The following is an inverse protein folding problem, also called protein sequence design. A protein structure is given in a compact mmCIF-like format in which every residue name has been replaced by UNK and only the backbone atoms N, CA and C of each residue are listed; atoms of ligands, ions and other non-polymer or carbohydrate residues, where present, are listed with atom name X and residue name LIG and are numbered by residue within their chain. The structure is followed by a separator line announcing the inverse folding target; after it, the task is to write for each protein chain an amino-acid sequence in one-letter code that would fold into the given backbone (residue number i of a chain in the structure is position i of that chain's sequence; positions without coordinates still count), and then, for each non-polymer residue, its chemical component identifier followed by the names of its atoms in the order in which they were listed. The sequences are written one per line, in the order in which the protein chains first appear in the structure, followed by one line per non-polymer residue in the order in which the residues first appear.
data_IF_775525321434
#
_entry.id   IF_775525321434
#
_cell.length_a   1.000
_cell.length_b   1.000
_cell.length_c   1.000
_cell.angle_alpha   90.00
_cell.angle_beta   90.00
_cell.angle_gamma   90.00
#
_symmetry.space_group_name_H-M   'P 1'
#
loop_
_entity.id
_entity.type
_entity.pdbx_description
1 polymer ?
#
# COMPACT_ATOMS: atom_id res chain seq x y z
N UNK A 1 -7.40 6.01 -17.39
CA UNK A 1 -7.13 4.52 -16.74
C UNK A 1 -8.14 3.43 -17.58
N UNK A 2 -7.52 2.33 -17.98
CA UNK A 2 -8.57 1.09 -18.31
C UNK A 2 -8.90 0.55 -17.67
N UNK A 3 -10.10 0.36 -16.97
CA UNK A 3 -10.88 -0.37 -15.92
C UNK A 3 -12.02 -1.39 -16.62
N UNK A 4 -11.73 -1.50 -17.93
CA UNK A 4 -13.08 -1.66 -18.51
C UNK A 4 -13.35 -3.72 -18.28
N UNK A 5 -12.13 -4.12 -18.21
CA UNK A 5 -11.97 -6.21 -17.70
C UNK A 5 -11.22 -6.16 -16.70
N UNK A 6 -11.39 -5.45 -15.28
CA UNK A 6 -11.00 -5.91 -14.53
C UNK A 6 -12.05 -7.33 -13.36
N UNK A 7 -11.13 -8.25 -13.23
CA UNK A 7 -12.69 -8.91 -12.17
C UNK A 7 -12.67 -8.45 -11.12
N UNK A 8 -13.83 -9.54 -11.25
CA UNK A 8 -14.06 -8.96 -9.15
C UNK A 8 -14.15 -9.69 -8.57
N UNK A 9 -13.96 -8.94 -7.40
CA UNK A 9 -13.43 -9.69 -5.95
C UNK A 9 -14.05 -11.02 -5.48
N UNK A 10 -13.66 -11.93 -4.70
CA UNK A 10 -14.52 -12.90 -4.68
C UNK A 10 -15.85 -13.02 -3.58
N UNK A 11 -16.76 -13.51 -4.18
CA UNK A 11 -17.90 -12.63 -2.72
C UNK A 11 -17.49 -12.73 -1.61
N UNK A 12 -16.25 -14.18 -0.99
CA UNK A 12 -16.14 -14.09 0.26
C UNK A 12 -15.47 -13.25 0.52
N UNK A 13 -14.83 -12.28 0.19
CA UNK A 13 -14.15 -11.41 0.62
C UNK A 13 -15.18 -9.72 0.66
N UNK A 14 -16.31 -9.83 -0.10
CA UNK A 14 -16.69 -8.96 -0.17
C UNK A 14 -18.11 -8.32 0.36
N UNK A 15 -18.24 -7.06 1.00
CA UNK A 15 -19.13 -6.60 2.33
C UNK A 15 -20.17 -6.17 1.30
N UNK A 16 -21.40 -5.55 2.23
CA UNK A 16 -22.50 -5.02 2.20
C UNK A 16 -22.56 -3.31 2.97
N UNK A 17 -21.75 -3.05 3.51
CA UNK A 17 -21.52 -1.86 4.11
C UNK A 17 -22.43 -1.20 3.71
N UNK A 18 -23.44 -0.27 4.74
CA UNK A 18 -23.82 1.26 4.33
C UNK A 18 -23.34 2.58 4.60
N UNK A 19 -23.56 3.45 3.71
CA UNK A 19 -22.28 4.57 4.01
C UNK A 19 -22.26 5.16 5.63
N UNK A 20 -23.62 4.70 6.17
CA UNK A 20 -23.33 5.22 8.04
C UNK A 20 -22.68 4.28 8.45
N UNK A 21 -22.34 3.35 8.08
CA UNK A 21 -21.83 1.84 8.96
C UNK A 21 -20.48 2.36 8.54
N UNK A 22 -19.93 2.52 7.44
CA UNK A 22 -18.65 3.07 6.95
C UNK A 22 -17.95 4.05 8.06
N UNK A 23 -18.90 5.59 7.72
CA UNK A 23 -18.96 6.67 8.75
C UNK A 23 -18.71 6.31 9.73
N UNK A 24 -19.23 5.54 10.83
CA UNK A 24 -18.86 5.07 12.19
C UNK A 24 -18.03 4.30 12.34
N UNK A 25 -16.93 3.80 11.58
CA UNK A 25 -16.03 2.93 11.51
C UNK A 25 -14.56 3.89 10.89
N UNK A 26 -14.93 4.82 10.28
CA UNK A 26 -13.62 5.36 8.90
C UNK A 26 -12.29 5.72 9.99
N UNK A 27 -12.59 6.52 10.92
CA UNK A 27 -11.74 6.90 12.14
C UNK A 27 -10.87 5.37 12.04
N UNK A 28 -11.52 4.01 12.48
CA UNK A 28 -10.65 2.98 12.73
C UNK A 28 -9.86 2.49 11.08
N UNK A 29 -10.64 2.13 10.47
CA UNK A 29 -10.76 2.01 9.26
C UNK A 29 -9.10 2.67 8.53
N UNK A 30 -8.92 4.03 8.73
CA UNK A 30 -7.53 5.14 8.49
C UNK A 30 -6.87 5.24 9.58
N UNK A 31 -6.71 4.82 10.82
CA UNK A 31 -5.73 4.97 11.49
C UNK A 31 -5.00 5.02 11.32
N UNK A 32 -3.99 4.02 10.08
CA UNK A 32 -3.05 3.78 9.60
C UNK A 32 -2.40 4.76 8.51
N UNK A 33 -3.29 5.66 7.79
CA UNK A 33 -2.99 6.40 6.54
C UNK A 33 -3.60 7.99 6.95
N UNK A 34 -4.38 8.33 8.17
CA UNK A 34 -4.84 8.98 8.91
C UNK A 34 -6.09 10.00 7.52
N UNK A 35 -6.38 9.37 6.97
CA UNK A 35 -6.98 10.06 5.70
C UNK A 35 -8.64 10.31 6.39
N UNK A 36 -8.60 12.12 6.00
CA UNK A 36 -9.68 12.34 6.81
C UNK A 36 -11.38 11.97 6.13
N UNK A 37 -12.54 11.58 7.34
CA UNK A 37 -13.87 11.25 6.39
C UNK A 37 -14.22 11.92 5.12
N UNK A 38 -14.08 11.62 4.42
CA UNK A 38 -14.90 12.22 2.85
C UNK A 38 -16.51 12.89 3.19
N UNK A 39 -16.60 13.56 2.22
CA UNK A 39 -18.21 13.67 1.89
C UNK A 39 -18.84 13.41 0.63
N UNK A 40 -20.45 13.12 0.74
CA UNK A 40 -20.52 13.10 -0.90
C UNK A 40 -20.39 11.66 -1.79
N UNK A 41 -20.24 12.11 -3.24
CA UNK A 41 -19.80 11.22 -4.08
C UNK A 41 -18.49 10.33 -3.62
N UNK A 42 -17.19 11.42 -3.06
CA UNK A 42 -16.04 10.64 -2.22
C UNK A 42 -16.03 9.49 -1.32
N UNK A 43 -17.05 9.47 -0.56
CA UNK A 43 -17.55 8.74 0.28
C UNK A 43 -18.58 7.54 -0.36
N UNK A 44 -19.31 7.71 -0.87
CA UNK A 44 -19.57 6.93 -2.11
C UNK A 44 -18.73 5.70 -2.89
N UNK A 45 -17.46 6.48 -3.28
CA UNK A 45 -16.05 5.63 -4.05
C UNK A 45 -15.59 4.98 -3.12
N UNK A 46 -15.21 5.79 -1.86
CA UNK A 46 -14.82 5.20 -0.54
C UNK A 46 -15.77 3.56 -0.25
N UNK A 47 -17.27 3.50 -0.09
CA UNK A 47 -18.00 2.66 0.10
C UNK A 47 -18.12 1.80 -0.34
N UNK A 48 -17.40 2.03 -2.23
CA UNK A 48 -17.36 0.82 -3.34
C UNK A 48 -16.07 -0.24 -2.93
N UNK A 49 -15.08 0.89 -2.68
CA UNK A 49 -13.65 -0.23 -1.95
C UNK A 49 -14.00 -0.57 -1.21
N UNK A 50 -14.40 -0.03 0.45
CA UNK A 50 -14.32 -0.80 1.64
C UNK A 50 -14.98 -2.06 1.37
N UNK A 51 -16.36 -2.22 0.69
CA UNK A 51 -17.12 -3.31 0.12
C UNK A 51 -16.54 -4.30 -0.88
N UNK A 52 -14.99 -4.03 -1.29
CA UNK A 52 -14.45 -4.91 -2.71
C UNK A 52 -14.83 -4.92 -3.81
N UNK A 53 -15.43 -3.71 -3.86
CA UNK A 53 -15.99 -3.34 -5.45
C UNK A 53 -14.61 -2.37 -6.23
N UNK A 54 -13.44 -2.77 -5.95
CA UNK A 54 -12.37 -2.03 -7.01
C UNK A 54 -12.20 -1.43 -8.25
N UNK A 55 -13.05 -1.98 -9.05
CA UNK A 55 -13.05 -1.71 -10.23
C UNK A 55 -14.66 -0.22 -10.34
N UNK A 56 -15.13 -0.40 -9.50
CA UNK A 56 -16.39 0.52 -9.26
C UNK A 56 -16.09 1.62 -8.61
N UNK A 57 -14.81 1.33 -7.75
CA UNK A 57 -14.54 2.59 -6.85
C UNK A 57 -13.65 3.24 -7.65
N UNK A 58 -13.01 2.89 -8.65
CA UNK A 58 -11.73 3.19 -9.27
C UNK A 58 -12.61 3.99 -10.71
N UNK A 59 -13.68 3.78 -11.09
CA UNK A 59 -14.48 4.10 -12.04
C UNK A 59 -15.41 5.76 -11.18
N UNK A 60 -15.45 5.10 -10.58
CA UNK A 60 -16.59 6.58 -9.02
C UNK A 60 -15.68 7.32 -8.95
N UNK A 61 -14.25 7.45 -8.58
CA UNK A 61 -13.31 8.37 -8.29
C UNK A 61 -12.73 9.12 -9.74
N UNK A 62 -12.64 8.39 -10.85
CA UNK A 62 -12.39 8.70 -12.15
C UNK A 62 -12.93 9.93 -12.37
N UNK A 63 -14.61 9.81 -11.82
CA UNK A 63 -15.63 11.19 -12.60
C UNK A 63 -15.04 11.95 -11.29
N UNK A 64 -14.79 12.23 -10.26
CA UNK A 64 -14.28 13.26 -9.19
C UNK A 64 -13.06 13.86 -9.68
N UNK A 65 -12.46 13.40 -10.61
CA UNK A 65 -11.36 14.08 -11.06
C UNK A 65 -10.11 14.01 -9.91
N UNK A 66 -9.39 15.24 -9.65
CA UNK A 66 -8.36 15.04 -8.04
C UNK A 66 -8.88 14.97 -7.26
N UNK A 67 -10.22 14.87 -6.64
CA UNK A 67 -10.34 14.67 -5.20
C UNK A 67 -11.06 13.20 -5.19
N UNK A 68 -10.78 12.69 -6.76
CA UNK A 68 -10.73 11.03 -6.43
C UNK A 68 -9.41 10.22 -6.62
N UNK A 69 -8.53 10.76 -6.99
CA UNK A 69 -7.21 10.55 -7.44
C UNK A 69 -6.84 9.11 -5.96
N UNK A 70 -7.03 9.56 -4.68
CA UNK A 70 -6.67 8.65 -4.01
C UNK A 70 -7.27 7.12 -3.70
N UNK A 71 -8.66 7.35 -3.63
CA UNK A 71 -9.56 5.84 -3.84
C UNK A 71 -9.14 5.51 -5.43
N UNK A 72 -8.74 6.32 -6.47
CA UNK A 72 -8.28 5.58 -7.67
C UNK A 72 -7.51 4.60 -7.47
N UNK A 73 -6.24 4.94 -7.20
CA UNK A 73 -5.11 4.80 -6.75
C UNK A 73 -4.85 3.39 -5.43
N UNK A 74 -5.65 3.80 -4.66
CA UNK A 74 -5.97 2.51 -3.92
C UNK A 74 -6.65 1.41 -4.75
N UNK A 75 -8.30 1.74 -5.38
CA UNK A 75 -8.33 0.74 -5.62
C UNK A 75 -7.60 -0.32 -6.66
N UNK A 76 -6.52 0.35 -7.46
CA UNK A 76 -5.48 0.14 -8.39
C UNK A 76 -4.85 -1.03 -8.04
N UNK A 77 -4.19 -0.69 -6.39
CA UNK A 77 -3.35 -1.09 -5.63
C UNK A 77 -3.97 -2.82 -4.95
N UNK A 78 -4.75 -2.73 -4.78
CA UNK A 78 -5.62 -3.49 -4.32
C UNK A 78 -6.14 -4.43 -5.33
N UNK A 79 -6.56 -3.94 -6.45
CA UNK A 79 -6.76 -5.01 -7.56
C UNK A 79 -5.50 -5.86 -8.04
N UNK A 80 -4.14 -5.08 -8.17
CA UNK A 80 -3.42 -5.71 -8.60
C UNK A 80 -2.39 -6.68 -7.81
N UNK A 81 -2.82 -6.15 -6.29
CA UNK A 81 -1.93 -6.93 -5.26
C UNK A 81 -3.08 -8.57 -5.17
N UNK A 82 -4.22 -8.52 -5.47
CA UNK A 82 -4.81 -9.46 -4.69
C UNK A 82 -5.89 -10.19 -6.16
N UNK A 83 -6.16 -9.75 -7.15
CA UNK A 83 -7.01 -10.04 -8.20
C UNK A 83 -6.31 -10.25 -9.59
N UNK A 84 -5.49 -9.17 -10.13
CA UNK A 84 -4.84 -9.09 -11.29
C UNK A 84 -4.28 -10.61 -11.37
N UNK A 85 -4.36 -11.51 -12.77
CA UNK A 85 -3.70 -12.38 -12.67
C UNK A 85 -2.67 -12.58 -13.82
N UNK A 86 -2.93 -11.21 -14.79
CA UNK A 86 -2.27 -11.07 -16.11
C UNK A 86 -1.32 -9.87 -15.33
N UNK A 87 0.00 -10.46 -15.46
CA UNK A 87 1.27 -9.71 -15.04
C UNK A 87 1.54 -8.37 -15.88
N UNK A 88 1.26 -8.28 -17.35
CA UNK A 88 1.25 -7.38 -17.79
C UNK A 88 0.60 -6.27 -18.00
N UNK A 89 -0.53 -6.86 -17.55
CA UNK A 89 -2.04 -5.69 -17.12
C UNK A 89 -1.45 -5.15 -15.64
N UNK A 90 -1.09 -5.56 -14.42
CA UNK A 90 -1.04 -5.57 -13.73
C UNK A 90 -0.27 -3.89 -13.37
N UNK A 91 1.44 -4.30 -14.33
CA UNK A 91 2.30 -3.52 -14.19
C UNK A 91 1.77 -1.93 -14.94
N UNK A 92 0.62 -2.21 -15.99
CA UNK A 92 0.21 -1.08 -16.88
C UNK A 92 -0.85 -0.19 -15.80
N UNK A 93 -0.95 -1.10 -15.40
CA UNK A 93 -1.98 -0.50 -14.13
C UNK A 93 -1.73 0.78 -13.06
N UNK A 94 -0.41 0.14 -12.41
CA UNK A 94 0.60 0.66 -11.66
C UNK A 94 0.72 1.71 -12.16
N UNK A 95 1.61 1.45 -13.79
CA UNK A 95 1.95 2.96 -13.90
C UNK A 95 1.12 3.86 -14.23
N UNK A 96 -0.04 3.41 -14.42
CA UNK A 96 -1.12 4.63 -15.25
C UNK A 96 -1.53 4.86 -13.59
N UNK A 97 -1.58 4.04 -12.55
CA UNK A 97 -2.18 4.99 -11.32
C UNK A 97 -1.01 5.73 -10.57
N UNK A 98 0.09 5.50 -10.62
CA UNK A 98 1.37 6.58 -10.02
C UNK A 98 1.44 7.79 -10.81
N UNK A 99 1.07 7.74 -12.55
CA UNK A 99 1.13 8.52 -13.06
C UNK A 99 -0.09 9.66 -13.12
N UNK A 100 -1.27 8.81 -13.04
CA UNK A 100 -2.24 10.20 -12.11
C UNK A 100 -1.91 11.02 -10.64
N UNK A 101 -1.41 9.59 -10.57
CA UNK A 101 -1.16 10.87 -8.68
C UNK A 101 0.34 11.84 -9.09
N UNK A 102 1.08 11.51 -10.22
CA UNK A 102 2.03 12.69 -10.35
C UNK A 102 1.44 14.25 -11.12
N UNK A 103 0.49 13.76 -11.57
CA UNK A 103 -0.30 14.51 -12.55
C UNK A 103 -1.18 15.62 -11.65
N UNK A 104 -2.13 15.02 -11.26
CA UNK A 104 -3.50 15.65 -10.26
C UNK A 104 -3.03 15.57 -8.71
N UNK A 105 -1.78 14.87 -7.97
CA UNK A 105 -1.72 15.18 -6.80
C UNK A 105 -1.34 16.57 -5.95
N UNK A 106 -1.99 17.18 -5.10
CA UNK A 106 -1.46 17.93 -3.59
C UNK A 106 -0.52 17.68 -3.35
N UNK A 107 -0.46 18.57 -2.26
CA UNK A 107 0.85 17.78 -1.46
C UNK A 107 -0.02 17.49 -0.14
N UNK A 108 -0.82 17.16 0.09
CA UNK A 108 -1.77 16.16 1.29
C UNK A 108 -1.23 15.00 1.28
N UNK A 109 -0.79 14.42 2.96
CA UNK A 109 -0.62 13.17 2.57
C UNK A 109 -1.85 11.81 2.24
N UNK A 110 -2.74 12.28 1.78
CA UNK A 110 -3.76 11.20 1.30
C UNK A 110 -3.96 11.51 -0.12
N UNK A 111 -2.83 12.15 -0.79
CA UNK A 111 -2.72 11.98 -2.03
C UNK A 111 -1.07 11.42 -2.40
N UNK A 112 -0.63 12.11 -1.66
CA UNK A 112 1.28 11.76 -1.66
C UNK A 112 1.54 10.37 -1.46
N UNK A 113 0.68 9.82 -0.31
CA UNK A 113 0.92 8.13 0.11
C UNK A 113 0.73 7.22 -0.65
N UNK A 114 -0.64 7.57 -1.25
CA UNK A 114 -1.16 6.11 -2.33
C UNK A 114 -0.52 6.14 -3.85
N UNK A 115 0.30 7.71 -3.97
CA UNK A 115 1.17 7.84 -5.06
C UNK A 115 2.72 7.66 -5.40
N UNK A 116 2.81 7.10 -3.73
CA UNK A 116 4.20 6.67 -3.47
C UNK A 116 3.84 5.23 -3.42
N UNK A 117 2.81 4.31 -2.57
CA UNK A 117 2.12 3.28 -2.92
C UNK A 117 2.76 2.48 -4.13
N UNK A 118 1.50 2.98 -5.00
CA UNK A 118 1.56 2.46 -6.52
C UNK A 118 3.30 3.14 -7.58
N UNK A 119 4.11 3.57 -7.30
CA UNK A 119 4.78 3.91 -7.39
C UNK A 119 6.06 2.76 -7.56
N UNK A 120 6.37 2.68 -5.52
CA UNK A 120 6.60 1.75 -5.24
C UNK A 120 6.44 -0.29 -5.63
N UNK A 121 5.07 -0.43 -6.04
CA UNK A 121 4.55 -1.78 -6.60
C UNK A 121 5.10 -1.91 -7.70
N UNK A 122 4.79 -0.49 -8.85
CA UNK A 122 5.29 -0.94 -10.25
C UNK A 122 6.79 -0.93 -10.21
N UNK A 123 7.58 -0.31 -9.07
CA UNK A 123 9.42 -0.36 -9.06
C UNK A 123 9.34 -1.75 -9.25
N UNK A 124 8.65 -2.51 -7.95
CA UNK A 124 8.45 -3.99 -7.59
C UNK A 124 8.61 -5.12 -8.70
N UNK A 125 7.70 -4.64 -9.96
CA UNK A 125 7.11 -5.14 -10.93
C UNK A 125 7.68 -5.30 -12.53
N UNK A 126 9.04 -4.07 -11.95
CA UNK A 126 10.28 -4.14 -13.33
C UNK A 126 11.54 -4.27 -12.92
N UNK A 127 12.17 -4.47 -13.94
CA UNK A 127 14.02 -4.71 -13.92
C UNK A 127 14.33 -3.76 -13.12
N UNK A 128 15.45 -3.64 -12.21
CA UNK A 128 15.81 -2.76 -11.58
C UNK A 128 16.75 -1.45 -12.98
N UNK A 129 17.33 -1.66 -13.94
CA UNK A 129 17.65 -1.24 -14.63
C UNK A 129 16.55 0.00 -15.18
N UNK A 130 15.13 -0.40 -15.76
CA UNK A 130 13.81 0.58 -16.04
C UNK A 130 13.60 1.27 -14.99
N UNK A 131 13.90 0.75 -13.59
CA UNK A 131 13.13 1.92 -12.52
C UNK A 131 14.33 2.59 -11.90
N UNK A 132 15.62 2.38 -12.13
CA UNK A 132 17.02 3.73 -11.83
C UNK A 132 16.90 4.38 -13.10
N UNK A 133 16.07 3.84 -14.58
CA UNK A 133 16.35 4.96 -15.85
C UNK A 133 14.85 5.74 -15.38
N UNK A 134 14.20 5.56 -14.72
CA UNK A 134 12.60 6.58 -14.59
C UNK A 134 13.17 7.28 -12.90
N UNK A 135 14.21 6.92 -12.45
CA UNK A 135 14.65 7.68 -10.96
C UNK A 135 13.69 7.17 -9.95
N UNK A 136 12.79 6.23 -10.32
CA UNK A 136 11.86 5.90 -8.96
C UNK A 136 12.27 5.68 -7.27
N UNK A 137 13.73 4.99 -7.27
CA UNK A 137 13.76 5.29 -5.45
C UNK A 137 13.61 6.90 -5.07
N UNK A 138 14.42 7.83 -5.96
CA UNK A 138 14.66 9.22 -5.48
C UNK A 138 12.89 9.66 -5.30
N UNK A 139 12.16 9.47 -6.12
CA UNK A 139 10.58 9.80 -6.19
C UNK A 139 10.09 9.22 -5.17
N UNK A 140 9.78 8.08 -5.00
CA UNK A 140 9.07 7.21 -3.65
C UNK A 140 9.95 7.93 -2.13
N UNK A 141 10.82 7.80 -2.22
CA UNK A 141 11.65 8.13 -0.53
C UNK A 141 10.99 9.82 -0.34
N UNK A 142 11.03 10.49 -1.60
CA UNK A 142 10.80 12.20 -1.50
C UNK A 142 9.40 12.04 -1.15
N UNK A 143 8.37 11.42 -1.90
CA UNK A 143 6.93 11.37 -1.35
C UNK A 143 6.08 10.78 -0.01
N UNK A 144 7.36 9.88 0.26
CA UNK A 144 7.42 9.23 1.43
C UNK A 144 7.69 10.35 2.57
N UNK A 145 9.09 10.67 2.22
CA UNK A 145 9.47 11.72 3.49
C UNK A 145 8.38 13.36 3.50
N UNK A 146 8.18 13.63 2.51
CA UNK A 146 6.65 14.54 2.38
C UNK A 146 5.23 14.47 3.73
N UNK A 147 5.27 13.22 3.06
CA UNK A 147 3.93 12.32 3.98
C UNK A 147 4.37 12.66 4.98
N UNK A 148 5.92 11.89 6.11
CA UNK A 148 6.22 11.89 7.09
C UNK A 148 6.33 13.05 7.44
N UNK A 149 6.74 14.21 6.68
CA UNK A 149 7.01 15.42 7.72
C UNK A 149 6.13 15.86 7.97
N UNK A 150 4.71 15.89 7.09
CA UNK A 150 3.17 16.63 7.31
C UNK A 150 2.29 15.41 8.32
N UNK A 151 2.24 14.20 8.73
CA UNK A 151 1.69 13.62 9.07
C UNK A 151 3.01 12.37 9.45
N UNK A 152 3.72 12.84 11.04
CA UNK A 152 4.71 12.02 11.69
C UNK A 152 4.25 10.88 12.12
N UNK A 153 2.35 10.57 12.59
CA UNK A 153 2.00 9.27 13.11
C UNK A 153 1.60 8.08 11.91
N UNK A 154 2.11 8.50 10.34
CA UNK A 154 1.10 8.05 9.31
C UNK A 154 1.75 6.38 9.36
N UNK A 155 1.34 5.26 9.81
CA UNK A 155 1.93 4.58 10.14
C UNK A 155 2.07 3.69 9.00
N UNK A 156 1.38 3.63 7.83
CA UNK A 156 1.37 2.87 6.53
C UNK A 156 2.99 3.29 5.61
N UNK A 157 2.87 5.06 5.23
CA UNK A 157 3.80 5.73 5.71
C UNK A 157 5.46 5.23 5.65
N UNK A 158 5.54 4.80 7.45
CA UNK A 158 6.51 4.54 8.22
C UNK A 158 7.03 3.13 7.80
N UNK A 159 5.92 2.80 7.52
CA UNK A 159 6.12 0.87 6.87
C UNK A 159 6.45 0.82 5.27
N UNK A 160 6.28 1.71 4.42
CA UNK A 160 6.26 2.32 3.33
C UNK A 160 8.07 2.73 3.41
N UNK A 161 8.34 3.60 4.22
CA UNK A 161 9.51 3.64 4.76
C UNK A 161 10.77 2.79 4.82
N UNK A 162 9.80 1.72 5.86
CA UNK A 162 11.11 0.73 6.10
C UNK A 162 11.60 0.13 4.71
N UNK A 163 10.41 -0.56 3.89
CA UNK A 163 10.31 -1.46 2.71
C UNK A 163 11.41 -0.69 1.92
N UNK A 164 11.28 0.94 1.51
CA UNK A 164 12.47 1.36 0.70
C UNK A 164 13.39 0.81 0.93
N UNK A 165 14.00 1.32 2.52
CA UNK A 165 15.18 0.84 3.30
C UNK A 165 15.53 -0.51 2.72
N UNK A 166 14.92 -1.32 2.92
CA UNK A 166 15.29 -2.91 2.92
C UNK A 166 15.19 -3.41 1.41
N UNK A 167 14.46 -3.11 0.64
CA UNK A 167 14.47 -3.09 -1.04
C UNK A 167 15.68 -3.04 -1.69
N UNK A 168 15.77 -1.57 -1.17
CA UNK A 168 17.60 -1.00 -1.54
C UNK A 168 18.92 -1.46 -1.44
N UNK A 169 18.72 -2.41 -0.08
CA UNK A 169 19.58 -3.18 0.36
C UNK A 169 19.84 -4.31 -0.09
N UNK A 170 18.42 -4.64 0.07
CA UNK A 170 18.36 -6.01 -1.06
C UNK A 170 18.60 -6.65 -2.56
N UNK A 171 18.69 -5.12 -3.33
CA UNK A 171 18.66 -4.81 -4.46
C UNK A 171 20.00 -4.95 -5.08
N UNK A 172 20.65 -3.79 -4.45
CA UNK A 172 22.27 -3.22 -4.55
C UNK A 172 23.56 -3.45 -3.75
N UNK A 173 22.65 -4.04 -2.30
CA UNK A 173 23.55 -4.53 -0.94
C UNK A 173 23.72 -3.38 -0.77
N UNK A 174 24.52 -3.13 1.29
CA UNK A 174 24.02 -1.72 1.93
C UNK A 174 25.12 -1.07 1.79
N UNK A 175 25.97 -1.18 1.02
CA UNK A 175 27.34 0.10 1.24
C UNK A 175 27.09 0.70 -0.17
N UNK A 176 26.25 0.05 -1.11
CA UNK A 176 25.96 0.89 -2.65
C UNK A 176 24.66 1.63 -2.12
N UNK A 177 23.95 0.92 -1.87
CA UNK A 177 22.49 1.37 -1.12
C UNK A 177 22.79 2.47 0.23
N UNK A 178 23.77 2.59 0.68
CA UNK A 178 23.61 3.38 2.00
C UNK A 178 24.47 5.04 1.31
N UNK A 179 25.53 4.83 0.21
CA UNK A 179 26.27 5.33 -0.13
C UNK A 179 25.01 6.46 -1.59
N UNK A 180 24.00 5.25 -2.24
CA UNK A 180 23.21 6.48 -3.37
C UNK A 180 22.36 6.35 -2.62
N UNK A 181 21.49 5.91 -1.90
CA UNK A 181 20.15 6.34 -1.88
C UNK A 181 20.30 6.61 -0.11
N UNK A 182 21.15 6.37 0.58
CA UNK A 182 21.23 6.52 1.97
C UNK A 182 20.76 5.40 2.66
N UNK A 183 20.33 4.18 2.24
CA UNK A 183 19.35 3.17 2.78
C UNK A 183 20.55 2.79 3.83
N UNK A 184 19.45 1.95 4.79
CA UNK A 184 20.29 1.95 6.14
C UNK A 184 18.97 1.03 7.09
N UNK A 185 19.85 -0.44 7.27
CA UNK A 185 19.21 -1.33 7.89
C UNK A 185 18.42 -0.56 9.35
N UNK A 186 19.06 -0.29 10.00
CA UNK A 186 18.79 0.23 11.37
C UNK A 186 17.26 1.37 11.14
N UNK A 187 17.57 2.45 9.96
CA UNK A 187 16.05 3.20 9.96
C UNK A 187 15.21 2.01 9.51
N UNK A 188 15.15 1.12 9.14
CA UNK A 188 14.34 0.60 8.20
C UNK A 188 13.47 0.07 9.58
N UNK A 189 14.25 -0.92 10.38
CA UNK A 189 13.99 -1.20 12.10
C UNK A 189 13.18 -0.17 12.53
N UNK A 190 13.33 0.60 12.50
CA UNK A 190 13.21 1.95 13.39
C UNK A 190 11.65 2.60 12.69
N UNK A 191 11.29 2.36 11.68
CA UNK A 191 10.21 2.92 10.95
C UNK A 191 9.37 1.50 10.79
N UNK A 192 9.66 0.56 11.02
CA UNK A 192 8.64 -1.13 11.28
C UNK A 192 7.83 -0.95 12.28
N UNK A 193 9.02 -0.56 13.73
CA UNK A 193 8.93 -0.10 14.97
C UNK A 193 7.73 0.89 15.21
N UNK A 194 7.93 1.65 14.62
CA UNK A 194 6.89 3.28 14.85
C UNK A 194 5.76 2.70 14.38
N UNK A 195 5.29 1.77 12.86
CA UNK A 195 4.45 1.65 12.52
C UNK A 195 3.58 0.64 13.16
N UNK A 196 4.59 -0.10 13.65
CA UNK A 196 3.71 -1.42 14.44
C UNK A 196 3.15 -0.83 15.84
N UNK A 197 3.50 0.35 16.49
CA UNK A 197 3.25 1.31 17.65
C UNK A 197 2.16 1.85 17.21
N UNK A 198 2.16 2.48 15.79
CA UNK A 198 0.70 3.44 15.86
C UNK A 198 -0.59 2.29 15.08
N UNK A 199 -0.07 1.56 14.53
CA UNK A 199 -1.60 0.64 13.85
C UNK A 199 -0.84 -0.59 13.56
N UNK A 200 -0.85 -1.73 14.26
CA UNK A 200 -0.70 -3.22 14.31
C UNK A 200 -1.36 -3.75 13.18
N UNK A 201 -2.34 -3.31 12.10
CA UNK A 201 -2.92 -3.92 11.26
C UNK A 201 -2.38 -5.10 10.53
N UNK A 202 -3.31 -5.85 9.71
CA UNK A 202 -2.73 -7.17 9.18
C UNK A 202 -1.81 -6.50 7.81
N UNK A 203 -2.22 -5.83 7.00
CA UNK A 203 -0.96 -5.01 5.98
C UNK A 203 0.26 -4.45 6.19
N UNK A 204 0.24 -3.65 7.82
CA UNK A 204 1.64 -3.52 8.32
C UNK A 204 2.35 -4.46 9.43
N UNK A 205 1.40 -5.47 9.68
CA UNK A 205 1.97 -6.74 10.02
C UNK A 205 2.98 -7.78 8.76
N UNK A 206 2.14 -7.91 7.54
CA UNK A 206 2.88 -8.55 6.59
C UNK A 206 3.58 -7.94 5.83
N UNK A 207 3.98 -6.27 5.41
CA UNK A 207 5.41 -5.75 5.23
C UNK A 207 6.25 -5.51 6.39
N UNK A 208 5.73 -5.32 7.71
CA UNK A 208 6.74 -5.68 8.13
C UNK A 208 7.67 -6.91 8.17
N UNK A 209 7.04 -7.79 8.13
CA UNK A 209 7.75 -9.56 7.66
C UNK A 209 8.61 -9.58 6.48
N UNK A 210 8.08 -9.33 5.67
CA UNK A 210 8.40 -8.80 4.17
C UNK A 210 9.71 -7.96 4.48
N UNK A 211 9.56 -6.65 5.16
CA UNK A 211 11.04 -5.60 4.82
C UNK A 211 11.64 -6.76 6.30
N UNK A 212 11.41 -7.40 7.13
CA UNK A 212 12.57 -8.07 7.86
C UNK A 212 13.77 -9.02 6.77
N UNK A 213 12.48 -9.98 6.03
CA UNK A 213 12.91 -11.12 5.24
C UNK A 213 14.14 -10.48 4.19
N UNK A 214 13.42 -9.42 3.47
CA UNK A 214 14.72 -8.21 2.73
C UNK A 214 15.79 -8.11 3.41
N UNK A 215 15.63 -7.64 4.70
CA UNK A 215 17.00 -7.46 5.49
C UNK A 215 17.96 -8.47 6.16
N UNK A 216 17.66 -9.32 6.39
CA UNK A 216 18.38 -11.10 7.39
C UNK A 216 18.06 -12.10 5.93
N UNK A 217 17.70 -12.41 4.91
CA UNK A 217 16.95 -13.20 4.48
C UNK A 217 17.00 -14.34 5.58
N UNK A 218 17.27 -15.63 5.21
CA UNK A 218 16.48 -16.79 5.95
C UNK A 218 16.55 -16.85 7.68
N UNK A 219 17.61 -15.83 7.82
CA UNK A 219 17.76 -15.73 9.21
C UNK A 219 16.57 -14.54 9.57
N UNK A 220 15.61 -13.81 8.83
CA UNK A 220 14.98 -13.38 9.18
C UNK A 220 13.42 -13.87 9.39
N UNK A 221 13.57 -15.49 9.34
CA UNK A 221 12.30 -16.38 8.90
C UNK A 221 11.15 -16.76 10.25
N UNK A 222 11.75 -16.79 11.25
CA UNK A 222 11.06 -16.82 12.44
C UNK A 222 10.45 -15.54 12.60
N UNK A 223 10.98 -14.61 12.84
CA UNK A 223 10.78 -13.19 12.43
C UNK A 223 9.15 -12.04 11.62
N UNK A 224 9.31 -13.15 10.49
CA UNK A 224 8.45 -13.08 9.32
C UNK A 224 6.85 -13.66 9.82
N UNK A 225 7.58 -14.96 10.08
CA UNK A 225 6.63 -15.67 10.61
C UNK A 225 5.84 -15.22 11.68
N UNK A 226 6.39 -14.65 13.01
CA UNK A 226 5.89 -13.86 14.23
C UNK A 226 4.99 -12.82 13.57
N UNK A 227 5.02 -12.11 12.49
CA UNK A 227 4.50 -10.98 12.00
C UNK A 227 2.73 -11.98 11.02
N UNK A 228 3.40 -12.90 10.13
CA UNK A 228 2.30 -13.40 9.80
C UNK A 228 1.01 -13.99 10.52
N UNK A 229 1.43 -14.56 11.46
CA UNK A 229 0.95 -15.03 12.72
C UNK A 229 0.02 -14.33 13.47
N UNK A 230 0.39 -13.09 13.05
CA UNK A 230 -0.09 -12.18 14.26
C UNK A 230 -1.10 -11.05 13.26
N UNK A 231 -0.63 -11.30 12.01
CA UNK A 231 -1.43 -10.87 10.91
C UNK A 231 -2.72 -11.64 10.30
N UNK A 232 -2.38 -12.98 10.11
CA UNK A 232 -3.95 -13.48 9.91
C UNK A 232 -4.91 -14.09 11.22
N UNK A 233 -4.45 -13.19 12.54
CA UNK A 233 -5.59 -13.13 14.11
C UNK A 233 -6.22 -11.99 13.95
N UNK A 234 -5.91 -11.12 13.06
CA UNK A 234 -6.42 -9.48 12.95
C UNK A 234 -8.00 -9.96 11.93
N UNK A 235 -8.85 -9.36 13.46
CA UNK A 235 -9.74 -8.78 13.01
C UNK A 235 -10.01 -8.06 11.82
N UNK A 236 -10.73 -8.22 10.48
CA UNK A 236 -10.49 -7.23 9.51
C UNK A 236 -11.80 -6.40 9.51
N UNK A 237 -11.61 -4.93 8.80
CA UNK A 237 -12.36 -4.07 9.36
C UNK A 237 -13.13 -4.01 8.05
N UNK A 238 -12.82 -4.44 6.87
CA UNK A 238 -13.23 -4.27 5.11
C UNK A 238 -12.25 -5.08 4.19
N UNK A 239 -13.19 -5.68 3.26
CA UNK A 239 -12.90 -6.60 2.26
C UNK A 239 -11.26 -6.65 1.89
N UNK A 240 -10.69 -5.55 1.85
CA UNK A 240 -9.13 -5.61 1.88
C UNK A 240 -8.38 -5.98 2.71
N UNK A 241 -8.95 -5.35 4.34
CA UNK A 241 -8.22 -6.36 5.40
C UNK A 241 -8.32 -8.24 5.50
N UNK A 242 -9.78 -8.51 4.68
CA UNK A 242 -9.93 -9.49 4.94
C UNK A 242 -8.85 -10.29 3.67
N UNK A 243 -8.55 -9.77 2.88
CA UNK A 243 -8.00 -10.51 2.19
C UNK A 243 -6.03 -9.96 2.42
N UNK A 244 -6.14 -9.13 3.40
CA UNK A 244 -4.60 -9.13 4.13
C UNK A 244 -4.37 -10.74 4.95
N UNK A 245 -5.39 -10.67 5.69
CA UNK A 245 -5.15 -11.65 6.97
C UNK A 245 -5.53 -12.92 6.01
N UNK A 246 -6.35 -13.36 4.81
CA UNK A 246 -6.54 -14.85 4.03
C UNK A 246 -5.45 -15.02 3.25
N UNK A 247 -3.95 -13.63 3.30
CA UNK A 247 -3.29 -13.61 2.39
C UNK A 247 -1.88 -14.10 3.81
N UNK A 248 -1.69 -13.45 4.73
CA UNK A 248 -0.98 -13.79 5.86
C UNK A 248 -1.19 -15.22 6.14
N UNK A 249 -2.48 -15.97 6.58
CA UNK A 249 -2.69 -17.18 6.40
C UNK A 249 -2.25 -17.93 5.95
N UNK A 250 -2.02 -18.29 4.70
CA UNK A 250 -1.50 -18.30 3.34
C UNK A 250 -0.19 -18.68 3.90
N UNK A 251 0.56 -18.01 4.00
CA UNK A 251 1.92 -17.76 3.85
C UNK A 251 2.91 -18.80 5.36
N UNK A 252 1.72 -19.21 6.35
CA UNK A 252 2.03 -19.97 7.27
C UNK A 252 1.57 -21.82 7.25
N UNK A 253 0.99 -21.80 5.65
CA UNK A 253 0.65 -23.05 5.67
C UNK A 253 1.21 -24.24 4.93
N UNK A 254 2.74 -23.29 4.15
CA UNK A 254 4.49 -23.95 3.90
C UNK A 254 5.19 -23.71 4.86
#
# INVERSE_FOLDING_TARGET
MKISNWQDTDSTFTLSMTADELESIWAELHAADLAPLPENDLLNAWLLFHNGQFAKAAKAGLKLGADGTAVVIRSVVAYTDYICEDDDECVDLLEQAYLLGEADCDKSATCQFPTALAMGRYSQSISITKALAKGLGGKVKNLLTDVLHSQPNHAEAHLAMAMYHAEIIDKVGATLGGLTYGAKPKIAYQHIDQALVLVPNAINLIEAGNAVLLLKGDKGMNDATAYYERAAEVKPLDALQAMDVDFAASQLEE
#
